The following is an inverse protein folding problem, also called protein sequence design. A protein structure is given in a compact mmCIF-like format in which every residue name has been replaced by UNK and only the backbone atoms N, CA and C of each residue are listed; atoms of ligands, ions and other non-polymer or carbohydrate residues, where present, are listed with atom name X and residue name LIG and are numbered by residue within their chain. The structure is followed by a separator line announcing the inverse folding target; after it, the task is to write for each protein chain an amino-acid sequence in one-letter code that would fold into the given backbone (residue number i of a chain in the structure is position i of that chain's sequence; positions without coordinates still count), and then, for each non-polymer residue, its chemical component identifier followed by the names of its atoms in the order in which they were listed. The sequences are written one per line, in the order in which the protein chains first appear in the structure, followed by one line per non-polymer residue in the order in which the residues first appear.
data_IF_548221146148
#
_entry.id   IF_548221146148
#
_cell.length_a   1.000
_cell.length_b   1.000
_cell.length_c   1.000
_cell.angle_alpha   90.00
_cell.angle_beta   90.00
_cell.angle_gamma   90.00
#
_symmetry.space_group_name_H-M   'P 1'
#
loop_
_entity.id
_entity.type
_entity.pdbx_description
1 polymer ?
#
# COMPACT_ATOMS: atom_id res chain seq x y z
N UNK A 1 -12.22 3.81 9.06
CA UNK A 1 -11.36 2.97 7.58
C UNK A 1 -10.60 4.49 6.86
N UNK A 2 -9.12 4.47 7.41
CA UNK A 2 -8.57 5.02 6.94
C UNK A 2 -8.04 5.38 5.23
N UNK A 3 -8.39 6.03 4.29
CA UNK A 3 -7.96 5.92 3.39
C UNK A 3 -6.31 6.41 3.25
N UNK A 4 -5.49 5.24 3.25
CA UNK A 4 -3.77 5.17 2.97
C UNK A 4 -3.42 5.48 1.55
N UNK A 5 -3.21 6.24 2.04
CA UNK A 5 -2.24 6.91 0.43
C UNK A 5 -1.52 6.06 -0.30
N UNK A 6 -1.23 6.38 -1.96
CA UNK A 6 -0.93 5.30 -2.49
C UNK A 6 0.03 5.62 -3.49
N UNK A 7 0.66 5.35 -3.65
CA UNK A 7 1.91 5.87 -4.24
C UNK A 7 2.06 5.06 -5.55
N UNK A 8 2.76 5.78 -6.94
CA UNK A 8 3.27 5.04 -7.61
C UNK A 8 5.06 4.15 -7.48
N UNK A 9 5.96 3.87 -8.30
CA UNK A 9 6.85 2.84 -8.25
C UNK A 9 8.10 4.16 -8.30
N UNK A 10 8.06 5.23 -8.16
CA UNK A 10 9.03 6.53 -7.77
C UNK A 10 8.47 6.62 -6.48
N UNK A 11 7.63 6.66 -5.88
CA UNK A 11 6.92 7.27 -4.51
C UNK A 11 6.30 8.48 -4.65
N UNK A 12 5.88 8.76 -5.77
CA UNK A 12 4.88 9.88 -6.66
C UNK A 12 2.96 9.93 -5.63
N UNK A 13 2.81 10.42 -5.03
CA UNK A 13 1.78 10.59 -4.57
C UNK A 13 0.33 9.95 -5.95
N UNK A 14 -0.54 9.15 -5.60
CA UNK A 14 -1.29 9.05 -6.82
C UNK A 14 -2.84 10.11 -6.37
N UNK A 15 -2.80 10.76 -7.09
CA UNK A 15 -4.06 11.83 -6.64
C UNK A 15 -4.94 12.14 -7.68
N UNK A 16 -5.42 13.31 -7.83
CA UNK A 16 -6.68 12.97 -9.39
C UNK A 16 -6.35 13.19 -10.07
N UNK A 17 -5.20 13.68 -11.06
CA UNK A 17 -4.12 13.89 -12.05
C UNK A 17 -3.93 12.87 -12.63
N UNK A 18 -3.00 12.13 -11.90
CA UNK A 18 -2.48 10.64 -12.06
C UNK A 18 -2.93 9.31 -11.52
N UNK A 19 -4.78 9.36 -11.70
CA UNK A 19 -5.53 8.20 -10.52
C UNK A 19 -5.67 7.08 -11.63
N UNK A 20 -4.66 6.95 -12.49
CA UNK A 20 -4.69 5.63 -13.30
C UNK A 20 -3.26 4.73 -13.55
N UNK A 21 -2.23 5.85 -12.79
CA UNK A 21 -0.73 5.03 -12.58
C UNK A 21 -1.06 3.86 -11.51
N UNK A 22 -0.37 3.05 -11.63
CA UNK A 22 -0.12 1.63 -10.92
C UNK A 22 0.26 1.86 -9.28
N UNK A 23 -0.62 1.57 -9.14
CA UNK A 23 -0.12 1.77 -7.04
C UNK A 23 0.93 0.57 -6.93
N UNK A 24 1.99 1.34 -6.82
CA UNK A 24 3.59 0.31 -6.02
C UNK A 24 3.68 0.12 -4.57
N UNK A 25 3.49 1.24 -3.99
CA UNK A 25 3.46 1.59 -2.64
C UNK A 25 2.37 2.13 -1.73
N UNK A 26 2.09 2.06 -0.44
CA UNK A 26 0.82 2.35 0.13
C UNK A 26 1.70 2.99 1.53
N UNK A 27 0.97 3.92 2.31
CA UNK A 27 1.17 4.24 3.38
C UNK A 27 1.39 2.94 4.52
N UNK A 28 2.39 2.93 5.01
CA UNK A 28 2.29 2.30 6.64
C UNK A 28 2.21 2.61 7.90
N UNK A 29 1.58 2.10 9.10
CA UNK A 29 1.30 2.71 9.94
C UNK A 29 2.79 2.76 10.60
N UNK A 30 4.06 3.01 10.27
CA UNK A 30 5.16 3.13 11.20
C UNK A 30 5.50 4.27 10.68
N UNK A 31 4.86 5.14 9.34
CA UNK A 31 5.45 6.23 8.70
C UNK A 31 6.54 6.35 7.67
N UNK A 32 6.70 4.84 7.15
CA UNK A 32 7.35 4.36 5.86
C UNK A 32 6.40 3.72 4.97
N UNK A 33 6.79 3.30 3.81
CA UNK A 33 6.30 3.10 2.35
C UNK A 33 6.10 1.34 2.24
N UNK A 34 5.13 0.74 2.84
CA UNK A 34 4.81 -0.44 2.38
C UNK A 34 4.69 -0.96 0.80
N UNK A 35 5.76 -1.74 0.05
CA UNK A 35 5.80 -1.82 -1.13
C UNK A 35 4.96 -3.17 -1.76
N UNK A 36 4.25 -3.19 -2.66
CA UNK A 36 3.44 -4.38 -3.27
C UNK A 36 4.06 -5.30 -3.17
N UNK A 37 3.73 -6.73 -2.92
CA UNK A 37 4.78 -7.70 -2.95
C UNK A 37 4.54 -8.72 -4.41
N UNK A 38 5.87 -8.99 -5.14
CA UNK A 38 5.75 -9.49 -6.36
C UNK A 38 5.43 -10.79 -6.38
N UNK A 39 4.28 -10.86 -7.40
CA UNK A 39 3.58 -12.30 -7.60
C UNK A 39 2.24 -12.64 -6.68
N UNK A 40 1.64 -11.09 -6.27
CA UNK A 40 0.94 -11.77 -5.09
C UNK A 40 -0.07 -10.15 -5.44
N UNK A 41 -1.25 -10.59 -5.65
CA UNK A 41 -2.36 -9.53 -6.18
C UNK A 41 -2.58 -9.21 -4.61
N UNK A 42 -2.79 -7.75 -5.44
CA UNK A 42 -2.67 -6.56 -4.03
C UNK A 42 -2.08 -6.89 -2.83
N UNK A 43 -1.09 -7.16 -2.48
CA UNK A 43 -0.40 -7.09 -1.47
C UNK A 43 0.32 -6.59 -1.37
N UNK A 44 0.68 -5.47 -0.49
CA UNK A 44 1.39 -5.02 -0.10
C UNK A 44 2.84 -5.16 1.25
N UNK A 45 3.91 -5.17 1.44
CA UNK A 45 4.53 -5.49 2.64
C UNK A 45 5.44 -4.01 3.28
N UNK A 46 5.56 -3.88 4.40
CA UNK A 46 6.23 -2.35 4.77
C UNK A 46 8.06 -3.73 5.68
N UNK A 47 9.11 -3.44 4.58
CA UNK A 47 10.22 -3.76 5.58
C UNK A 47 11.20 -3.50 6.61
N UNK A 48 10.61 -2.53 6.96
CA UNK A 48 10.77 -1.99 8.51
C UNK A 48 9.87 -2.16 8.97
N UNK A 49 8.63 -2.41 9.12
CA UNK A 49 7.94 -3.23 10.65
C UNK A 49 7.56 -4.57 10.03
N UNK A 50 7.51 -5.03 8.97
CA UNK A 50 7.07 -6.21 8.92
C UNK A 50 5.96 -6.27 8.48
N UNK A 51 4.95 -5.55 8.70
CA UNK A 51 3.38 -4.84 8.36
C UNK A 51 2.71 -6.01 7.28
N UNK A 52 2.01 -6.10 6.62
CA UNK A 52 1.32 -7.12 5.71
C UNK A 52 0.34 -6.13 5.31
N UNK A 53 0.03 -5.78 4.15
CA UNK A 53 -1.96 -5.47 4.16
C UNK A 53 -2.22 -5.58 2.75
N UNK A 54 -3.54 -5.99 2.73
CA UNK A 54 -4.69 -6.59 1.62
C UNK A 54 -5.61 -5.22 1.27
N UNK A 55 -5.79 -5.42 0.15
CA UNK A 55 -6.93 -4.83 -0.47
C UNK A 55 -8.24 -5.76 0.26
N UNK A 56 -9.43 -5.00 0.53
CA UNK A 56 -10.40 -5.25 1.11
C UNK A 56 -11.47 -3.83 0.46
N UNK A 57 -12.47 -4.34 -0.43
CA UNK A 57 -13.57 -3.33 -0.68
C UNK A 57 -12.90 -2.07 -1.05
N UNK A 58 -11.63 -1.94 -1.71
CA UNK A 58 -10.78 -0.54 -2.17
C UNK A 58 -9.56 -0.16 -1.40
N UNK A 59 -9.49 -0.78 -0.12
CA UNK A 59 -8.93 -0.10 0.83
C UNK A 59 -7.89 -1.06 1.10
N UNK A 60 -6.84 -0.31 2.08
CA UNK A 60 -5.25 -1.70 2.04
C UNK A 60 -5.31 -1.91 3.46
N UNK A 61 -5.80 -2.83 4.45
CA UNK A 61 -5.90 -2.77 6.04
C UNK A 61 -4.57 -4.08 6.13
N UNK A 62 -4.11 -3.51 7.16
CA UNK A 62 -3.40 -4.50 8.09
C UNK A 62 -3.89 -5.85 8.40
N UNK A 63 -3.22 -6.54 7.53
CA UNK A 63 -2.94 -8.33 8.57
C UNK A 63 -2.88 -8.14 10.10
N UNK A 64 -3.68 -8.64 11.08
CA UNK A 64 -3.43 -8.67 12.03
C UNK A 64 -2.77 -10.38 12.06
N UNK A 65 -2.27 -11.21 12.56
CA UNK A 65 -2.47 -12.41 13.03
C UNK A 65 -2.97 -12.57 13.96
N UNK A 66 -4.61 -12.87 14.17
CA UNK A 66 -5.18 -13.96 15.34
C UNK A 66 -4.71 -15.02 15.61
#
# INVERSE_FOLDING_TARGET
MSNRRKYDHYGIEIQRWNRDNIVEKIDCDCGQLAKKVRGKHEVFECAECGRVYHRVLGNYVAMIDT
#
